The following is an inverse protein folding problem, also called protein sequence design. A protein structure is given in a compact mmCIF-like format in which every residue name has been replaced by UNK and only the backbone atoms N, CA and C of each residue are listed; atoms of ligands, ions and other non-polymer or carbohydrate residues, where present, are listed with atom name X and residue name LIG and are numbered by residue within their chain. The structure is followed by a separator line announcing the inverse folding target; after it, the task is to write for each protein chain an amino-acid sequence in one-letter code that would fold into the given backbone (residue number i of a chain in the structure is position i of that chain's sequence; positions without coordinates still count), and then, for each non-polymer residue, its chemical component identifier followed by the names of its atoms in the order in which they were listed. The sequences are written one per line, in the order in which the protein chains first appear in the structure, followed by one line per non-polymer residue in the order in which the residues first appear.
data_IF_379728129018
#
_entry.id   IF_379728129018
#
_cell.length_a   1.000
_cell.length_b   1.000
_cell.length_c   1.000
_cell.angle_alpha   90.00
_cell.angle_beta   90.00
_cell.angle_gamma   90.00
#
_symmetry.space_group_name_H-M   'P 1'
#
loop_
_entity.id
_entity.type
_entity.pdbx_description
1 polymer ?
#
# COMPACT_ATOMS: atom_id res chain seq x y z
N UNK A 1 3.11 -2.52 -17.34
CA UNK A 1 4.18 -3.70 -16.15
C UNK A 1 3.78 -3.66 -14.98
N UNK A 2 3.10 -4.62 -14.15
CA UNK A 2 3.02 -4.64 -12.43
C UNK A 2 4.11 -5.18 -12.03
N UNK A 3 4.53 -4.51 -10.20
CA UNK A 3 5.50 -5.29 -9.97
C UNK A 3 5.12 -6.02 -8.56
N UNK A 4 4.70 -6.91 -8.96
CA UNK A 4 4.33 -8.38 -7.85
C UNK A 4 5.54 -9.11 -7.67
N UNK A 5 5.40 -9.78 -6.26
CA UNK A 5 5.93 -10.86 -5.72
C UNK A 5 5.21 -11.82 -5.19
N UNK A 6 5.28 -12.74 -6.03
CA UNK A 6 4.25 -14.27 -5.69
C UNK A 6 5.73 -14.89 -4.85
N UNK A 7 5.29 -15.05 -3.56
CA UNK A 7 5.62 -15.58 -2.80
C UNK A 7 5.70 -17.59 -2.76
N UNK A 8 6.61 -18.17 -2.02
CA UNK A 8 6.25 -19.72 -2.83
C UNK A 8 6.46 -20.35 -1.43
N UNK A 9 5.66 -21.17 -0.85
CA UNK A 9 5.75 -21.90 -0.38
C UNK A 9 6.21 -23.26 -0.17
N UNK A 10 6.01 -24.29 0.42
CA UNK A 10 6.57 -25.34 0.40
C UNK A 10 5.01 -26.73 -0.81
N UNK A 11 3.77 -26.49 -0.38
CA UNK A 11 3.13 -26.79 -1.34
C UNK A 11 2.30 -26.45 -2.22
N UNK A 12 1.86 -26.61 -2.72
CA UNK A 12 1.19 -26.27 -3.86
C UNK A 12 -0.07 -25.43 -3.72
N UNK A 13 -0.80 -24.15 -3.42
CA UNK A 13 -1.57 -23.64 -3.57
C UNK A 13 -3.36 -24.31 -3.09
N UNK A 14 -4.36 -24.44 -2.70
CA UNK A 14 -5.57 -24.70 -2.87
C UNK A 14 -6.57 -23.82 -2.56
N UNK A 15 -6.38 -22.88 -1.69
CA UNK A 15 -7.59 -21.85 -1.19
C UNK A 15 -7.94 -20.61 -2.02
N UNK A 16 -6.90 -20.77 -3.26
CA UNK A 16 -6.65 -19.69 -4.33
C UNK A 16 -5.96 -18.55 -3.84
N UNK A 17 -5.92 -17.29 -4.56
CA UNK A 17 -5.22 -16.29 -4.34
C UNK A 17 -5.16 -15.07 -3.36
N UNK A 18 -4.39 -14.87 -2.86
CA UNK A 18 -4.45 -13.49 -1.32
C UNK A 18 -3.65 -12.30 -2.28
N UNK A 19 -3.79 -11.05 -2.32
CA UNK A 19 -3.05 -9.71 -2.58
C UNK A 19 -2.54 -8.99 -1.61
N UNK A 20 -1.58 -8.86 -0.94
CA UNK A 20 -1.01 -8.21 -0.13
C UNK A 20 -0.82 -6.51 -0.75
N UNK A 21 -1.41 -5.43 0.02
CA UNK A 21 -1.43 -4.01 -0.30
C UNK A 21 -0.78 -3.34 0.62
N UNK A 22 0.81 -2.89 0.69
CA UNK A 22 1.01 -1.94 1.59
C UNK A 22 0.72 -0.77 1.87
N UNK A 23 1.21 -0.20 2.66
CA UNK A 23 0.96 1.69 3.13
C UNK A 23 1.57 2.16 2.27
N UNK A 24 1.51 3.87 2.02
CA UNK A 24 2.64 4.95 1.31
C UNK A 24 4.16 4.38 2.16
N UNK A 25 5.14 4.77 1.37
CA UNK A 25 6.67 5.02 1.62
C UNK A 25 6.90 3.73 2.57
N UNK A 26 6.32 2.48 2.02
CA UNK A 26 7.17 1.25 2.02
C UNK A 26 7.31 0.48 1.67
N UNK A 27 7.68 -1.18 1.33
CA UNK A 27 7.57 -1.57 -0.01
C UNK A 27 6.52 -2.87 0.39
N UNK A 28 6.39 -4.06 -0.42
CA UNK A 28 5.81 -4.83 0.01
C UNK A 28 6.32 -6.21 0.88
N UNK A 29 7.86 -6.05 1.26
CA UNK A 29 8.62 -6.68 2.52
C UNK A 29 7.85 -6.31 3.79
N UNK A 30 7.32 -5.70 4.09
CA UNK A 30 6.63 -4.91 5.07
C UNK A 30 5.85 -6.35 5.97
N UNK A 31 5.48 -7.08 4.64
CA UNK A 31 4.09 -8.30 5.30
C UNK A 31 5.41 -9.61 5.51
N UNK A 32 6.80 -9.30 5.56
CA UNK A 32 7.47 -10.14 6.00
C UNK A 32 9.09 -9.63 6.57
N UNK A 33 8.33 -9.33 7.78
CA UNK A 33 9.20 -8.95 9.00
C UNK A 33 10.22 -9.84 9.29
N UNK A 34 11.27 -9.30 10.26
CA UNK A 34 12.62 -10.30 10.65
C UNK A 34 11.41 -11.06 11.82
N UNK A 35 10.56 -12.02 11.84
CA UNK A 35 9.84 -12.36 12.74
C UNK A 35 9.72 -13.69 13.08
N UNK A 36 9.09 -14.60 14.17
CA UNK A 36 9.10 -16.21 13.74
C UNK A 36 8.24 -17.06 12.65
N UNK A 37 7.19 -15.77 12.40
CA UNK A 37 5.91 -16.35 11.71
C UNK A 37 5.82 -15.35 11.13
N UNK A 38 5.68 -15.01 9.87
CA UNK A 38 5.36 -13.87 9.00
C UNK A 38 4.02 -13.91 9.11
N UNK A 39 3.24 -13.01 8.09
CA UNK A 39 1.68 -12.49 7.52
C UNK A 39 1.89 -13.66 6.95
N UNK A 40 2.38 -13.68 5.65
CA UNK A 40 3.42 -14.10 4.29
C UNK A 40 3.04 -15.80 4.87
N UNK A 41 4.67 -16.13 5.48
CA UNK A 41 4.31 -17.72 6.48
C UNK A 41 3.01 -18.14 6.56
N UNK A 42 2.34 -17.47 7.54
CA UNK A 42 1.02 -18.20 7.85
C UNK A 42 0.27 -18.28 6.52
N UNK A 43 -0.02 -17.64 5.62
CA UNK A 43 -1.22 -17.77 4.68
C UNK A 43 -0.66 -18.77 4.10
N UNK A 44 1.01 -18.76 3.44
CA UNK A 44 1.22 -19.76 2.59
C UNK A 44 0.90 -21.37 2.88
N UNK A 45 1.20 -21.39 4.49
CA UNK A 45 1.23 -22.66 5.27
C UNK A 45 -0.60 -22.94 5.30
N UNK A 46 -1.13 -22.04 5.48
CA UNK A 46 -2.29 -22.44 5.15
C UNK A 46 -3.09 -22.78 4.03
N UNK A 47 -2.43 -22.95 2.67
CA UNK A 47 -2.59 -23.03 1.26
C UNK A 47 -3.17 -22.05 0.59
N UNK A 48 -2.76 -21.06 0.98
CA UNK A 48 -3.21 -19.54 -0.03
C UNK A 48 -1.76 -19.84 -0.89
N UNK A 49 -2.40 -18.71 -2.39
CA UNK A 49 -1.47 -18.18 -2.86
C UNK A 49 -1.00 -16.92 -3.24
N UNK A 50 0.20 -16.66 -1.95
CA UNK A 50 0.33 -15.00 -1.65
C UNK A 50 0.98 -14.25 -2.86
N UNK A 51 0.70 -13.08 -3.35
CA UNK A 51 1.27 -12.50 -3.95
C UNK A 51 0.88 -10.86 -3.34
N UNK A 52 2.38 -10.53 -3.63
CA UNK A 52 2.01 -9.06 -3.45
C UNK A 52 2.74 -8.32 -3.80
N UNK A 53 1.76 -6.70 -3.47
CA UNK A 53 2.14 -5.59 -4.44
C UNK A 53 3.41 -4.59 -4.09
N UNK A 54 3.71 -4.17 -5.04
CA UNK A 54 4.59 -2.76 -4.93
C UNK A 54 3.95 -1.87 -5.99
N UNK A 55 3.31 -1.15 -5.49
CA UNK A 55 2.32 0.32 -6.25
C UNK A 55 3.22 1.53 -6.08
N UNK A 56 2.41 2.37 -7.15
CA UNK A 56 3.30 3.65 -7.16
C UNK A 56 3.96 4.73 -6.28
N UNK A 57 3.66 4.07 -4.53
CA UNK A 57 3.84 4.89 -3.73
C UNK A 57 4.80 3.66 -2.74
N UNK A 58 5.68 2.56 -3.66
CA UNK A 58 6.36 1.86 -2.48
C UNK A 58 7.85 2.71 -3.27
N UNK A 59 9.17 2.27 -1.73
CA UNK A 59 9.74 2.36 -2.38
C UNK A 59 10.85 1.70 -2.87
N UNK A 60 10.23 0.63 -3.84
CA UNK A 60 11.15 0.14 -4.65
C UNK A 60 10.82 0.63 -5.87
N UNK A 61 10.53 2.17 -6.16
CA UNK A 61 10.39 2.76 -7.25
C UNK A 61 11.17 4.42 -7.23
N UNK A 62 11.76 5.00 -8.36
CA UNK A 62 12.25 6.19 -8.26
C UNK A 62 11.00 6.91 -7.75
N UNK A 63 11.55 8.24 -6.86
CA UNK A 63 10.79 9.13 -6.50
C UNK A 63 9.38 9.65 -7.22
N UNK A 64 8.65 9.93 -7.07
CA UNK A 64 7.38 10.08 -8.16
C UNK A 64 6.34 11.41 -7.33
N UNK A 65 5.31 11.63 -8.45
CA UNK A 65 4.67 12.23 -7.66
C UNK A 65 3.20 11.73 -8.06
N UNK A 66 2.47 11.02 -6.97
CA UNK A 66 1.24 10.49 -6.69
C UNK A 66 0.05 11.09 -5.91
N UNK A 67 -1.39 10.50 -6.39
CA UNK A 67 -2.31 10.61 -5.94
C UNK A 67 -3.04 9.07 -5.76
N UNK A 68 -3.73 9.19 -4.54
CA UNK A 68 -4.79 7.89 -4.06
C UNK A 68 -5.52 7.67 -5.19
N UNK A 69 -6.15 7.90 -6.21
CA UNK A 69 -7.10 8.14 -7.35
C UNK A 69 -6.53 7.63 -8.10
N UNK A 70 -5.00 7.79 -8.20
CA UNK A 70 -4.16 6.99 -9.66
C UNK A 70 -3.91 6.02 -8.96
N UNK A 71 -3.68 5.61 -8.00
CA UNK A 71 -3.41 4.42 -7.24
C UNK A 71 -4.87 3.08 -7.19
N UNK A 72 -5.56 4.20 -6.99
CA UNK A 72 -7.23 3.19 -7.02
C UNK A 72 -7.76 2.93 -8.74
N UNK A 73 -7.39 4.04 -9.70
CA UNK A 73 -7.36 3.74 -11.47
C UNK A 73 -6.69 2.91 -11.63
N UNK A 74 -5.46 2.84 -11.28
CA UNK A 74 -4.57 2.29 -12.56
C UNK A 74 -3.86 0.89 -11.47
N UNK A 75 -3.43 0.91 -10.82
CA UNK A 75 -2.33 0.70 -9.98
C UNK A 75 -3.29 -0.65 -9.24
N UNK A 76 -4.05 -1.09 -8.48
CA UNK A 76 -4.20 -1.91 -7.90
C UNK A 76 -5.31 -2.65 -8.99
N UNK A 77 -6.54 -1.97 -10.15
CA UNK A 77 -6.70 -3.12 -10.72
C UNK A 77 -5.85 -3.72 -11.84
N UNK A 78 -4.73 -3.26 -11.92
CA UNK A 78 -3.80 -3.71 -12.64
C UNK A 78 -3.15 -5.26 -11.76
N UNK A 79 -2.92 -4.80 -10.64
CA UNK A 79 -2.59 -6.01 -10.02
C UNK A 79 -2.84 -7.02 -9.57
N UNK A 80 -4.40 -6.84 -9.76
CA UNK A 80 -5.83 -7.54 -9.45
C UNK A 80 -5.99 -8.61 -10.74
N UNK A 81 -5.97 -7.89 -12.02
CA UNK A 81 -6.06 -8.97 -13.62
C UNK A 81 -4.36 -9.53 -13.84
N UNK A 82 -3.38 -8.58 -13.41
CA UNK A 82 -2.12 -9.54 -13.37
C UNK A 82 -2.23 -10.77 -12.85
N UNK A 83 -2.78 -10.94 -11.25
CA UNK A 83 -3.00 -12.37 -10.11
C UNK A 83 -3.46 -13.26 -10.80
N UNK A 84 -4.91 -12.26 -11.57
CA UNK A 84 -5.91 -13.72 -12.05
C UNK A 84 -5.58 -14.39 -13.25
N UNK A 85 -4.88 -13.58 -13.83
CA UNK A 85 -3.99 -13.60 -15.72
C UNK A 85 -2.80 -14.80 -15.21
N UNK A 86 -2.09 -14.73 -14.26
CA UNK A 86 -1.39 -15.72 -13.81
C UNK A 86 -1.48 -16.91 -13.14
N UNK A 87 -2.59 -16.79 -12.60
CA UNK A 87 -3.22 -17.94 -11.71
C UNK A 87 -4.30 -18.88 -12.05
N UNK A 88 -5.10 -18.09 -13.41
CA UNK A 88 -6.24 -18.61 -13.91
C UNK A 88 -7.17 -18.61 -13.19
N UNK A 89 -7.48 -17.74 -11.50
CA UNK A 89 -8.54 -17.95 -10.80
C UNK A 89 -9.30 -17.12 -11.35
N UNK A 90 -10.89 -17.18 -10.57
CA UNK A 90 -11.72 -16.25 -11.15
C UNK A 90 -12.03 -14.97 -10.53
N UNK A 91 -11.18 -15.51 -9.12
CA UNK A 91 -11.39 -14.28 -8.03
C UNK A 91 -10.55 -14.24 -7.22
N UNK A 92 -10.01 -13.24 -6.52
CA UNK A 92 -8.79 -13.24 -5.10
C UNK A 92 -9.55 -12.67 -4.29
N UNK A 93 -8.72 -12.72 -3.17
CA UNK A 93 -8.66 -12.00 -1.77
C UNK A 93 -7.62 -10.90 -1.45
N UNK A 94 -8.02 -9.58 -0.97
CA UNK A 94 -7.13 -9.01 -0.97
C UNK A 94 -7.29 -8.60 0.44
N UNK A 95 -5.88 -8.57 1.43
CA UNK A 95 -5.13 -7.85 2.88
C UNK A 95 -4.39 -6.34 2.63
N UNK A 96 -5.04 -5.66 2.58
CA UNK A 96 -4.66 -4.17 2.46
C UNK A 96 -4.49 -3.78 3.48
N UNK A 97 -3.53 -2.57 3.32
CA UNK A 97 -2.66 -1.64 4.58
C UNK A 97 -2.32 -0.21 4.83
N UNK A 98 -2.59 0.66 5.81
CA UNK A 98 -2.26 2.32 5.68
C UNK A 98 -2.80 2.15 4.36
N UNK A 99 -2.40 3.74 3.82
CA UNK A 99 -2.52 4.28 2.09
C UNK A 99 -2.76 3.35 1.24
N UNK A 100 -2.20 1.92 1.29
CA UNK A 100 -2.57 1.12 0.05
C UNK A 100 -4.27 0.57 0.57
N UNK A 101 -4.73 0.67 1.83
CA UNK A 101 -5.97 0.31 2.11
C UNK A 101 -6.96 1.16 1.48
N UNK A 102 -6.58 2.49 1.75
CA UNK A 102 -7.58 3.56 1.50
C UNK A 102 -7.84 3.54 -0.36
N UNK A 103 -6.33 3.68 -0.98
CA UNK A 103 -6.24 3.64 -2.27
C UNK A 103 -7.21 1.98 -2.90
N UNK A 104 -7.03 1.25 -2.43
CA UNK A 104 -7.79 0.14 -2.95
C UNK A 104 -9.08 -0.07 -2.47
N UNK A 105 -9.48 0.14 -1.28
CA UNK A 105 -11.07 0.59 -1.17
C UNK A 105 -11.35 1.47 -2.19
N UNK A 106 -10.67 2.58 -2.58
CA UNK A 106 -11.30 3.69 -3.41
C UNK A 106 -11.58 2.58 -5.11
N UNK A 107 -10.93 1.73 -5.35
CA UNK A 107 -10.94 0.79 -6.54
C UNK A 107 -11.84 0.10 -5.92
N UNK A 108 -12.02 -0.89 -5.12
CA UNK A 108 -13.33 -1.48 -5.05
C UNK A 108 -14.86 -0.85 -5.18
N UNK A 109 -14.78 0.74 -4.40
CA UNK A 109 -16.48 1.20 -4.19
C UNK A 109 -16.94 1.95 -5.90
N UNK A 110 -15.38 2.13 -6.76
CA UNK A 110 -15.60 2.54 -7.73
C UNK A 110 -15.61 1.35 -8.88
N UNK A 111 -16.01 0.27 -8.45
CA UNK A 111 -16.49 -0.96 -9.41
C UNK A 111 -15.18 -1.24 -10.17
N UNK A 112 -13.97 -0.87 -9.87
CA UNK A 112 -12.57 -1.21 -10.91
C UNK A 112 -11.90 -2.77 -10.32
N UNK A 113 -12.37 -3.51 -9.31
CA UNK A 113 -11.85 -4.43 -9.36
C UNK A 113 -12.90 -5.72 -8.91
N UNK A 114 -14.05 -5.81 -9.40
CA UNK A 114 -15.10 -6.60 -9.29
C UNK A 114 -14.76 -8.41 -8.83
N UNK A 115 -13.60 -8.49 -9.69
CA UNK A 115 -13.17 -9.48 -9.23
C UNK A 115 -12.36 -9.97 -7.25
N UNK A 116 -12.35 -9.31 -6.40
CA UNK A 116 -11.86 -9.10 -5.56
C UNK A 116 -13.00 -9.31 -3.98
N UNK A 117 -13.28 -11.14 -4.40
CA UNK A 117 -14.49 -11.63 -3.22
C UNK A 117 -14.39 -11.39 -1.64
N UNK A 118 -12.92 -10.32 -1.74
CA UNK A 118 -13.14 -10.40 -0.22
C UNK A 118 -11.91 -9.54 0.50
N UNK A 119 -12.32 -8.15 1.12
CA UNK A 119 -11.17 -7.52 1.58
C UNK A 119 -11.12 -7.30 2.85
N UNK A 120 -9.64 -7.40 3.83
CA UNK A 120 -9.09 -7.44 4.77
C UNK A 120 -8.38 -6.10 5.09
N UNK A 121 -9.14 -4.93 5.71
CA UNK A 121 -8.96 -3.74 5.88
C UNK A 121 -8.12 -3.21 6.91
N UNK A 122 -6.64 -2.60 7.08
CA UNK A 122 -5.74 -2.60 8.30
C UNK A 122 -6.12 -0.84 8.19
N UNK A 123 -5.49 -0.36 9.45
CA UNK A 123 -5.13 0.91 9.77
C UNK A 123 -6.07 1.80 9.03
N UNK A 124 -6.33 1.72 8.47
CA UNK A 124 -7.29 3.02 7.34
C UNK A 124 -8.35 2.22 6.48
N UNK A 125 -9.48 2.74 6.17
CA UNK A 125 -10.61 2.16 5.10
C UNK A 125 -10.71 3.41 4.18
N UNK A 126 -11.64 3.39 3.56
CA UNK A 126 -12.67 4.19 2.88
C UNK A 126 -13.09 5.88 3.40
N UNK A 127 -13.28 5.97 4.34
CA UNK A 127 -13.91 6.66 5.02
C UNK A 127 -12.82 7.02 6.46
N UNK A 128 -11.92 8.33 6.21
CA UNK A 128 -11.13 8.48 7.39
C UNK A 128 -11.77 9.62 8.29
N UNK A 129 -11.97 9.27 9.29
CA UNK A 129 -12.97 9.90 10.46
C UNK A 129 -11.21 10.71 10.86
N UNK A 130 -11.24 11.81 11.39
CA UNK A 130 -10.12 12.46 11.95
C UNK A 130 -10.70 13.29 12.66
N UNK A 131 -10.24 13.72 14.00
CA UNK A 131 -10.66 15.05 15.23
C UNK A 131 -10.92 16.27 14.57
N UNK A 132 -11.39 16.45 15.46
CA UNK A 132 -11.92 18.51 14.94
C UNK A 132 -10.43 19.22 14.74
N UNK A 133 -9.75 18.97 15.60
CA UNK A 133 -8.21 19.09 15.56
C UNK A 133 -7.53 19.29 13.94
N UNK A 134 -7.45 17.58 13.67
CA UNK A 134 -7.59 17.55 12.77
C UNK A 134 -7.71 18.10 11.50
N UNK A 135 -8.64 17.90 11.48
CA UNK A 135 -9.73 18.45 10.52
C UNK A 135 -9.25 20.42 10.38
N UNK A 136 -9.29 20.94 11.66
CA UNK A 136 -8.91 22.18 11.45
C UNK A 136 -7.09 22.20 11.13
N UNK A 137 -6.13 21.42 11.36
CA UNK A 137 -4.99 21.56 10.76
C UNK A 137 -5.13 21.24 9.39
N UNK A 138 -5.40 20.65 9.16
CA UNK A 138 -6.21 20.07 7.58
C UNK A 138 -6.33 21.50 7.05
N UNK A 139 -7.74 21.89 7.08
CA UNK A 139 -7.63 22.91 6.71
C UNK A 139 -7.01 24.12 6.30
N UNK A 140 -6.11 24.55 7.43
CA UNK A 140 -5.12 26.00 7.51
C UNK A 140 -4.05 25.96 7.73
N UNK A 141 -3.51 24.89 8.44
CA UNK A 141 -1.96 24.88 8.81
C UNK A 141 -1.18 24.50 7.31
N UNK A 142 -2.27 23.09 6.52
CA UNK A 142 -1.59 22.00 5.62
C UNK A 142 -1.37 23.28 4.30
N UNK A 143 -2.44 23.96 3.67
CA UNK A 143 -1.85 24.97 2.53
C UNK A 143 -0.87 25.52 2.82
N UNK A 144 -0.33 26.43 3.97
CA UNK A 144 0.74 27.42 4.41
C UNK A 144 1.99 26.02 4.32
N UNK A 145 1.61 25.23 4.54
CA UNK A 145 3.03 24.10 4.64
C UNK A 145 3.50 23.41 3.55
N UNK A 146 2.25 23.21 2.59
CA UNK A 146 2.37 22.95 1.06
C UNK A 146 3.06 24.01 -0.01
N UNK A 147 3.21 25.36 0.84
CA UNK A 147 4.08 26.23 0.23
C UNK A 147 5.17 26.42 0.16
N UNK A 148 5.63 25.65 1.74
CA UNK A 148 6.63 25.27 2.14
C UNK A 148 7.91 24.28 1.86
N UNK A 149 6.99 23.04 1.72
CA UNK A 149 7.47 21.94 1.48
C UNK A 149 5.81 21.13 0.71
N UNK A 150 6.10 21.04 -0.52
CA UNK A 150 5.04 20.58 -1.61
C UNK A 150 4.96 19.07 -1.83
N UNK A 151 5.90 18.51 -0.89
CA UNK A 151 5.23 16.88 -0.94
C UNK A 151 6.39 16.73 0.77
N UNK A 152 5.64 15.09 1.28
CA UNK A 152 6.63 14.94 2.39
C UNK A 152 7.21 13.68 1.93
N UNK A 153 8.77 13.66 2.03
CA UNK A 153 9.20 12.48 2.10
C UNK A 153 9.32 11.53 3.15
N UNK A 154 9.08 10.73 2.69
CA UNK A 154 9.03 9.06 4.17
C UNK A 154 10.32 8.58 4.14
N UNK A 155 11.33 9.47 3.02
CA UNK A 155 13.40 9.28 3.91
C UNK A 155 13.44 10.38 3.69
N UNK A 156 12.84 11.30 4.13
CA UNK A 156 13.79 12.45 4.64
C UNK A 156 14.78 12.26 5.94
N UNK A 157 14.70 11.26 6.33
CA UNK A 157 15.84 10.84 7.68
C UNK A 157 17.05 10.28 7.10
N UNK A 158 16.96 9.39 6.01
CA UNK A 158 18.05 9.05 4.90
C UNK A 158 18.55 9.91 4.12
N UNK A 159 18.11 10.91 3.47
CA UNK A 159 17.80 11.51 2.43
C UNK A 159 16.85 13.05 2.53
N UNK A 160 17.82 13.95 3.63
CA UNK A 160 17.00 15.03 3.30
C UNK A 160 16.90 16.07 2.27
N UNK A 161 15.61 16.21 1.20
CA UNK A 161 15.73 17.13 0.23
C UNK A 161 15.72 18.72 0.35
N UNK A 162 16.15 19.14 1.47
CA UNK A 162 16.62 20.32 1.68
C UNK A 162 17.29 20.95 3.12
N UNK A 163 16.74 22.24 3.35
CA UNK A 163 17.69 22.45 4.57
C UNK A 163 16.69 22.84 5.72
N UNK A 164 15.22 22.68 5.29
CA UNK A 164 14.39 22.63 6.66
C UNK A 164 13.85 20.79 6.85
N UNK A 165 14.29 20.01 6.08
CA UNK A 165 14.08 18.51 6.41
C UNK A 165 15.48 18.29 7.64
N UNK A 166 16.73 18.64 6.41
CA UNK A 166 18.18 18.74 7.23
C UNK A 166 17.79 19.40 9.09
N UNK A 167 17.19 20.44 9.05
CA UNK A 167 16.94 21.35 10.65
C UNK A 167 16.09 20.17 11.31
N UNK A 168 15.04 19.34 10.69
CA UNK A 168 14.11 18.78 11.44
C UNK A 168 14.75 17.26 11.66
N UNK A 169 15.30 16.99 11.02
CA UNK A 169 16.32 15.79 11.37
C UNK A 169 17.24 16.07 13.11
N UNK A 170 17.80 16.97 12.53
CA UNK A 170 18.86 17.49 13.88
C UNK A 170 18.07 17.35 14.83
N UNK A 171 16.65 18.01 14.96
CA UNK A 171 15.81 18.37 16.33
C UNK A 171 15.29 16.77 16.78
N UNK A 172 15.30 15.34 16.05
CA UNK A 172 14.73 14.16 16.41
C UNK A 172 16.39 13.36 16.76
N UNK A 173 17.32 14.08 16.17
CA UNK A 173 18.52 12.83 16.71
C UNK A 173 18.95 13.57 18.28
#
# INVERSE_FOLDING_TARGET
NCNLIHALGASTPWKGPVLLVHGAGVRANIFMPPVATTLVDYLLDNGYDVWLENWRASTEFPANAWTLDQAAAFDHPAAVRKVLERTGSTTLKAVIHCQGSTSFMMSAVAGLIPEVSGIVSNAVALHPVVSTIACWKLRYAAPLLNCLTPYVNPQWGDYPDGWLQLALKGLVE
#
